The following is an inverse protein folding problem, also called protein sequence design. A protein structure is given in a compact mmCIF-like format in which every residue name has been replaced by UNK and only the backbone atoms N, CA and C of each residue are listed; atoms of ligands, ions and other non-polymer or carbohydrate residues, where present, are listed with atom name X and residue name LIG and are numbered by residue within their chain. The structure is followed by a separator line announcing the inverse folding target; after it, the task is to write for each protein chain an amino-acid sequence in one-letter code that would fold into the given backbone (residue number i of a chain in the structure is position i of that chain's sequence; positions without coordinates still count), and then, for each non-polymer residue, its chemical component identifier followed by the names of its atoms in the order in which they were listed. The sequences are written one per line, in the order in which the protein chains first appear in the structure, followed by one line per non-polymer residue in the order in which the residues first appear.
data_IF_483430538536
#
_entry.id   IF_483430538536
#
_cell.length_a   1.000
_cell.length_b   1.000
_cell.length_c   1.000
_cell.angle_alpha   90.00
_cell.angle_beta   90.00
_cell.angle_gamma   90.00
#
_symmetry.space_group_name_H-M   'P 1'
#
loop_
_entity.id
_entity.type
_entity.pdbx_description
1 polymer ?
#
# COMPACT_ATOMS: atom_id res chain seq x y z
N UNK A 1 28.81 -30.31 -59.15
CA UNK A 1 27.65 -31.50 -58.51
C UNK A 1 26.69 -31.35 -57.24
N UNK A 2 25.33 -31.58 -57.28
CA UNK A 2 24.51 -32.00 -58.22
C UNK A 2 23.47 -32.04 -56.74
N UNK A 3 21.89 -31.42 -57.82
CA UNK A 3 20.52 -32.04 -57.65
C UNK A 3 19.97 -31.88 -56.32
N UNK A 4 19.28 -31.89 -55.93
CA UNK A 4 17.57 -32.45 -56.23
C UNK A 4 16.63 -31.22 -55.63
N UNK A 5 15.48 -30.96 -56.41
CA UNK A 5 13.94 -30.86 -55.74
C UNK A 5 13.13 -31.58 -54.83
N UNK A 6 12.57 -31.46 -53.45
CA UNK A 6 11.25 -32.21 -53.36
C UNK A 6 10.59 -31.14 -52.86
N UNK A 7 9.39 -31.36 -53.51
CA UNK A 7 8.45 -30.52 -52.89
C UNK A 7 7.30 -31.46 -51.78
N UNK A 8 6.45 -30.86 -50.92
CA UNK A 8 5.35 -30.48 -51.06
C UNK A 8 4.49 -29.87 -49.88
N UNK A 9 3.78 -29.46 -50.71
CA UNK A 9 2.82 -28.34 -50.53
C UNK A 9 1.53 -29.07 -49.21
N UNK A 10 1.64 -28.31 -47.92
CA UNK A 10 0.15 -28.86 -47.11
C UNK A 10 -0.94 -27.80 -47.99
N UNK A 11 -1.90 -28.83 -48.16
CA UNK A 11 -3.15 -28.06 -48.56
C UNK A 11 -3.74 -27.50 -47.38
N UNK A 12 -4.05 -26.38 -47.68
CA UNK A 12 -4.89 -25.37 -46.73
C UNK A 12 -6.03 -25.10 -47.70
N UNK A 13 -7.40 -25.38 -46.98
CA UNK A 13 -8.68 -25.89 -47.61
C UNK A 13 -9.50 -24.77 -48.07
N UNK A 14 -9.86 -24.90 -49.35
CA UNK A 14 -11.15 -24.27 -50.60
C UNK A 14 -11.80 -23.17 -49.39
N UNK A 15 -11.98 -22.10 -49.87
CA UNK A 15 -12.20 -21.36 -49.72
C UNK A 15 -13.54 -21.24 -50.84
N UNK A 16 -14.79 -21.55 -50.33
CA UNK A 16 -16.15 -21.52 -51.18
C UNK A 16 -16.31 -20.27 -52.15
N UNK A 17 -15.92 -20.12 -53.26
CA UNK A 17 -16.18 -19.06 -53.79
C UNK A 17 -17.63 -18.93 -54.02
N UNK A 18 -18.45 -18.10 -53.28
CA UNK A 18 -20.17 -17.84 -53.44
C UNK A 18 -20.56 -17.35 -55.17
N UNK A 19 -20.95 -17.99 -55.92
CA UNK A 19 -20.90 -17.28 -57.24
C UNK A 19 -22.13 -16.10 -57.31
N UNK A 20 -21.86 -14.96 -56.86
CA UNK A 20 -23.04 -13.69 -57.00
C UNK A 20 -22.66 -12.88 -58.47
N UNK A 21 -23.89 -13.22 -58.91
CA UNK A 21 -23.61 -13.04 -60.62
C UNK A 21 -23.75 -11.00 -60.72
N UNK A 22 -22.52 -10.68 -61.39
CA UNK A 22 -22.65 -9.36 -61.63
C UNK A 22 -22.43 -9.33 -63.59
N UNK A 23 -23.48 -8.53 -63.61
CA UNK A 23 -24.40 -7.88 -65.22
C UNK A 23 -22.87 -6.80 -65.46
N UNK A 24 -22.60 -7.60 -66.64
CA UNK A 24 -21.73 -7.05 -67.41
C UNK A 24 -22.37 -5.81 -67.71
N UNK A 25 -21.63 -4.36 -67.75
CA UNK A 25 -22.18 -3.16 -68.04
C UNK A 25 -20.61 -2.76 -67.96
N UNK A 26 -20.15 -2.70 -69.46
CA UNK A 26 -19.21 -1.33 -69.77
C UNK A 26 -19.25 -0.35 -69.17
N UNK A 27 -18.07 0.12 -68.25
CA UNK A 27 -18.51 1.11 -68.17
C UNK A 27 -16.54 1.71 -67.86
N UNK A 28 -16.31 2.47 -68.67
CA UNK A 28 -14.77 3.08 -69.25
C UNK A 28 -13.98 3.77 -67.87
N UNK A 29 -13.12 3.31 -67.25
CA UNK A 29 -12.87 3.34 -65.87
C UNK A 29 -12.17 4.42 -66.29
N UNK A 30 -12.98 6.00 -65.17
CA UNK A 30 -12.44 7.01 -65.24
C UNK A 30 -11.28 7.07 -64.21
N UNK A 31 -10.32 7.56 -64.49
CA UNK A 31 -8.85 7.79 -63.28
C UNK A 31 -9.18 9.22 -62.96
N UNK A 32 -9.59 9.35 -61.82
CA UNK A 32 -9.68 10.33 -60.80
C UNK A 32 -8.39 11.25 -60.30
N UNK A 33 -8.51 12.10 -60.05
CA UNK A 33 -7.23 13.24 -59.38
C UNK A 33 -6.86 12.61 -58.17
N UNK A 34 -5.81 12.42 -57.77
CA UNK A 34 -5.21 11.69 -56.37
C UNK A 34 -6.11 12.92 -55.71
N UNK A 35 -6.85 12.18 -54.39
CA UNK A 35 -7.18 13.24 -53.15
C UNK A 35 -6.09 13.32 -52.40
N UNK A 36 -6.01 14.81 -51.98
CA UNK A 36 -5.00 15.32 -51.25
C UNK A 36 -4.91 14.89 -49.99
N UNK A 37 -4.12 14.26 -49.72
CA UNK A 37 -3.34 13.47 -47.82
C UNK A 37 -4.03 14.89 -46.13
N UNK A 38 -4.50 14.08 -45.52
CA UNK A 38 -4.99 15.50 -44.74
C UNK A 38 -3.56 15.54 -43.58
N UNK A 39 -3.73 16.73 -43.71
CA UNK A 39 -2.21 17.19 -42.82
C UNK A 39 -2.15 16.74 -41.65
N UNK A 40 -1.32 16.36 -41.17
CA UNK A 40 -0.97 15.69 -39.97
C UNK A 40 -1.22 16.63 -38.58
N UNK A 41 -1.97 16.27 -37.73
CA UNK A 41 -2.36 17.16 -36.53
C UNK A 41 -1.03 17.06 -35.58
N UNK A 42 -0.66 18.05 -34.84
CA UNK A 42 0.46 18.08 -34.04
C UNK A 42 0.60 17.49 -32.92
N UNK A 43 1.10 16.24 -32.31
CA UNK A 43 0.84 15.83 -31.33
C UNK A 43 1.01 16.86 -30.12
N UNK A 44 -0.53 16.01 -29.41
CA UNK A 44 -0.36 16.95 -28.17
C UNK A 44 0.20 16.50 -26.59
N UNK A 45 1.30 17.62 -26.73
CA UNK A 45 2.34 17.33 -25.39
C UNK A 45 1.45 16.43 -24.08
N UNK A 46 1.34 15.33 -24.12
CA UNK A 46 1.31 14.73 -22.59
C UNK A 46 1.58 15.59 -21.45
N UNK A 47 1.02 15.69 -20.22
CA UNK A 47 1.06 16.48 -19.39
C UNK A 47 2.33 15.72 -18.85
N UNK A 48 3.25 16.19 -17.90
CA UNK A 48 4.17 15.28 -17.16
C UNK A 48 3.48 14.08 -16.26
N UNK A 49 3.19 13.08 -16.12
CA UNK A 49 3.04 12.45 -15.02
C UNK A 49 3.99 12.85 -14.21
N UNK A 50 2.83 13.23 -12.68
CA UNK A 50 3.56 13.21 -11.60
C UNK A 50 3.76 12.44 -10.98
N UNK A 51 5.12 12.26 -10.94
CA UNK A 51 5.42 10.77 -10.19
C UNK A 51 6.08 11.08 -8.64
N UNK A 52 4.96 12.01 -8.10
CA UNK A 52 4.70 12.12 -6.78
C UNK A 52 4.78 11.06 -5.93
N UNK A 53 5.31 10.52 -4.35
CA UNK A 53 4.94 9.22 -4.00
C UNK A 53 3.62 9.51 -3.53
N UNK A 54 3.00 9.18 -3.24
CA UNK A 54 1.22 8.70 -2.76
C UNK A 54 1.73 8.14 -1.34
N UNK A 55 2.73 7.93 -0.83
CA UNK A 55 2.85 7.20 0.95
C UNK A 55 3.93 8.42 1.69
N UNK A 56 3.79 9.76 0.56
CA UNK A 56 4.59 10.89 1.61
C UNK A 56 4.09 11.38 2.67
N UNK A 57 2.62 11.00 2.62
CA UNK A 57 1.56 11.55 3.97
C UNK A 57 2.14 10.21 4.99
N UNK A 58 2.41 9.26 4.69
CA UNK A 58 2.81 8.05 6.12
C UNK A 58 4.31 8.48 6.36
N UNK A 59 4.88 9.39 5.52
CA UNK A 59 6.37 10.03 6.66
C UNK A 59 6.12 10.67 6.84
N UNK A 60 4.85 12.01 6.94
CA UNK A 60 4.44 12.88 7.81
C UNK A 60 3.44 12.26 8.95
N UNK A 61 3.85 11.16 9.65
CA UNK A 61 2.78 10.79 10.75
C UNK A 61 3.47 11.48 11.78
N UNK A 62 3.02 12.61 12.41
CA UNK A 62 2.83 13.53 13.44
C UNK A 62 4.10 13.31 14.30
N UNK A 63 5.22 13.33 13.74
CA UNK A 63 6.69 13.10 14.43
C UNK A 63 7.25 13.71 15.86
N UNK A 64 6.08 15.44 15.74
CA UNK A 64 5.99 15.83 16.79
C UNK A 64 5.12 15.33 17.68
N UNK A 65 4.55 14.07 18.14
CA UNK A 65 3.84 13.98 19.22
C UNK A 65 4.78 12.38 19.85
N UNK A 66 5.82 12.93 20.38
CA UNK A 66 6.75 11.74 21.16
C UNK A 66 5.60 11.45 22.09
N UNK A 67 5.06 10.38 21.94
CA UNK A 67 4.10 10.05 23.08
C UNK A 67 4.68 8.96 23.91
N UNK A 68 5.12 9.63 25.23
CA UNK A 68 5.23 8.71 26.40
C UNK A 68 4.58 7.28 26.31
N UNK A 69 5.66 6.03 26.07
CA UNK A 69 5.04 4.77 26.00
C UNK A 69 4.48 4.24 27.26
N UNK A 70 2.88 3.56 27.21
CA UNK A 70 2.39 3.37 28.62
C UNK A 70 3.04 2.12 29.58
N UNK A 71 2.75 2.62 31.09
CA UNK A 71 2.83 1.08 31.71
C UNK A 71 1.66 0.39 32.34
N UNK A 72 1.54 -0.72 31.54
CA UNK A 72 0.71 -1.64 31.63
C UNK A 72 0.72 -2.36 33.15
N UNK A 73 0.10 -1.74 33.97
CA UNK A 73 -0.21 -2.09 35.46
C UNK A 73 -1.07 -3.53 35.38
N UNK A 74 -0.53 -5.15 36.49
CA UNK A 74 -1.56 -5.45 36.27
C UNK A 74 -2.61 -5.68 37.40
N UNK A 75 -3.75 -5.97 37.08
CA UNK A 75 -4.76 -5.92 38.36
C UNK A 75 -4.60 -6.95 39.06
N UNK A 76 -4.04 -5.87 40.56
CA UNK A 76 -4.19 -7.40 41.12
C UNK A 76 -5.45 -7.22 42.64
N UNK A 77 -5.63 -7.98 43.94
CA UNK A 77 -6.37 -7.35 44.48
C UNK A 77 -6.69 -6.06 45.20
N UNK A 78 -5.76 -5.32 45.63
CA UNK A 78 -5.17 -3.96 45.80
C UNK A 78 -5.56 -2.93 44.94
N UNK A 79 -5.39 -3.27 43.58
CA UNK A 79 -4.64 -2.27 42.38
C UNK A 79 -5.40 -0.82 42.35
N UNK A 80 -6.93 -0.77 43.00
CA UNK A 80 -7.72 0.07 43.22
C UNK A 80 -6.94 1.23 44.26
N UNK A 81 -6.60 0.85 45.33
CA UNK A 81 -5.86 1.69 45.79
C UNK A 81 -4.21 2.05 45.51
N UNK A 82 -3.74 1.03 44.64
CA UNK A 82 -2.24 1.55 44.13
C UNK A 82 -2.74 2.64 43.43
N UNK A 83 -3.71 2.37 42.05
CA UNK A 83 -4.56 3.47 41.33
C UNK A 83 -5.05 4.70 41.80
N UNK A 84 -5.25 4.89 43.23
CA UNK A 84 -5.80 5.72 43.77
C UNK A 84 -4.87 6.46 44.55
N UNK A 85 -3.47 5.96 44.74
CA UNK A 85 -2.14 6.63 45.08
C UNK A 85 -1.60 7.67 43.67
N UNK A 86 -1.69 6.31 42.86
CA UNK A 86 -0.51 7.08 41.86
C UNK A 86 -1.63 8.42 41.02
N UNK A 87 -3.28 8.19 41.09
CA UNK A 87 -3.64 9.63 40.88
C UNK A 87 -3.50 10.52 41.63
N UNK A 88 -3.37 10.62 43.14
CA UNK A 88 -3.13 11.34 43.95
C UNK A 88 -1.82 12.01 43.67
N UNK A 89 -0.98 11.45 43.26
CA UNK A 89 0.51 11.96 42.98
C UNK A 89 0.69 12.37 41.51
N UNK A 90 0.13 12.04 40.66
CA UNK A 90 0.15 12.09 39.34
C UNK A 90 -1.30 12.07 38.82
N UNK A 91 -2.27 13.46 38.66
CA UNK A 91 -3.30 13.78 38.58
C UNK A 91 -3.27 13.99 36.69
N UNK A 92 -2.33 14.17 36.61
CA UNK A 92 -2.30 14.31 34.75
C UNK A 92 -1.71 12.96 34.39
N UNK A 93 -2.38 12.31 34.86
CA UNK A 93 -2.03 10.42 34.36
C UNK A 93 -3.68 10.03 33.54
N UNK A 94 -3.31 9.52 32.44
CA UNK A 94 -4.75 8.42 31.87
C UNK A 94 -4.47 7.53 32.27
N UNK A 95 -5.95 7.01 32.60
CA UNK A 95 -5.96 4.92 33.26
C UNK A 95 -6.93 4.63 32.00
N UNK A 96 -6.47 3.49 31.37
CA UNK A 96 -7.21 2.47 30.10
C UNK A 96 -7.43 1.37 30.73
N UNK A 97 -8.31 0.48 30.74
CA UNK A 97 -8.16 -0.75 30.36
C UNK A 97 -8.28 -1.43 28.99
N UNK A 98 -7.06 -2.04 29.00
CA UNK A 98 -6.50 -2.63 27.83
C UNK A 98 -5.76 -3.78 28.11
N UNK A 99 -6.46 -5.06 27.43
CA UNK A 99 -6.36 -6.64 27.34
C UNK A 99 -5.57 -6.69 28.83
N UNK A 100 -6.51 -7.02 29.30
CA UNK A 100 -6.92 -7.10 31.31
C UNK A 100 -5.34 -6.23 31.86
N UNK A 101 -5.20 -5.37 31.33
CA UNK A 101 -3.96 -4.21 32.26
C UNK A 101 -4.99 -2.85 31.86
N UNK A 102 -4.03 -2.06 33.27
CA UNK A 102 -4.67 -0.71 33.61
C UNK A 102 -3.41 -0.09 32.63
N UNK A 103 -3.66 0.18 31.66
CA UNK A 103 -2.83 0.89 31.08
C UNK A 103 -2.53 2.40 31.33
N UNK A 104 -1.41 3.30 32.18
CA UNK A 104 -1.18 4.63 32.51
C UNK A 104 -0.51 4.97 31.48
N UNK A 105 -1.22 5.71 31.06
CA UNK A 105 -0.53 6.88 30.02
C UNK A 105 0.03 8.15 30.90
N UNK A 106 1.08 8.37 31.13
CA UNK A 106 1.77 9.78 31.23
C UNK A 106 2.10 10.75 30.83
N UNK A 107 2.20 12.00 30.97
CA UNK A 107 2.06 13.44 29.70
C UNK A 107 3.76 14.03 29.77
N UNK A 108 4.34 13.19 30.49
CA UNK A 108 5.93 13.66 31.09
C UNK A 108 6.40 12.28 31.34
N UNK A 109 7.58 12.01 30.39
CA UNK A 109 9.03 10.83 30.78
C UNK A 109 9.05 10.76 32.68
N UNK A 110 9.25 12.19 32.66
CA UNK A 110 10.01 12.00 34.46
C UNK A 110 8.98 11.79 35.43
N UNK A 111 7.04 11.93 34.99
CA UNK A 111 6.51 11.06 35.77
C UNK A 111 6.22 9.93 35.37
N UNK A 112 6.24 9.19 34.01
CA UNK A 112 6.54 8.06 33.88
C UNK A 112 7.65 7.56 35.00
N UNK A 113 8.65 7.98 34.99
CA UNK A 113 9.71 7.08 35.71
C UNK A 113 9.63 6.77 36.97
N UNK A 114 8.57 8.03 37.97
CA UNK A 114 8.26 8.41 39.41
C UNK A 114 7.39 7.32 39.17
N UNK A 115 6.03 6.84 38.44
CA UNK A 115 5.47 6.10 38.59
C UNK A 115 5.80 4.39 38.50
N UNK A 116 6.88 4.31 37.91
CA UNK A 116 7.63 2.82 37.76
C UNK A 116 8.39 2.74 38.86
N UNK A 117 8.78 3.68 39.65
CA UNK A 117 9.78 3.56 40.85
C UNK A 117 8.85 3.21 41.78
N UNK A 118 7.03 4.11 42.48
CA UNK A 118 6.22 3.76 43.08
C UNK A 118 5.50 2.06 42.89
N UNK A 119 5.40 1.57 41.41
CA UNK A 119 5.11 0.30 41.58
C UNK A 119 6.14 -0.57 41.88
N UNK A 120 7.58 -0.23 41.82
CA UNK A 120 8.99 -1.09 42.11
C UNK A 120 8.75 -1.08 43.67
N UNK A 121 8.69 -0.22 44.05
CA UNK A 121 8.70 0.08 45.76
C UNK A 121 7.23 -0.92 46.40
N UNK A 122 6.29 -0.79 46.04
CA UNK A 122 5.36 -1.72 46.18
C UNK A 122 4.89 -3.01 45.76
N UNK A 123 6.01 -3.52 45.34
CA UNK A 123 6.15 -4.12 44.63
C UNK A 123 5.16 -5.33 43.33
N UNK A 124 4.70 -4.40 43.06
CA UNK A 124 3.82 -4.53 41.95
C UNK A 124 3.92 -5.17 40.58
N UNK A 125 3.42 -6.16 39.91
CA UNK A 125 3.89 -6.45 38.91
C UNK A 125 3.43 -5.39 37.54
N UNK A 126 4.02 -5.01 36.60
CA UNK A 126 4.06 -4.11 35.61
C UNK A 126 5.00 -4.36 34.23
N UNK A 127 4.21 -3.87 32.94
CA UNK A 127 4.65 -4.60 31.93
C UNK A 127 5.10 -2.74 31.12
N UNK A 128 6.06 -2.39 30.56
CA UNK A 128 6.27 -1.33 29.87
C UNK A 128 5.88 -1.65 28.48
N UNK A 129 5.21 -0.89 28.16
CA UNK A 129 5.44 -0.34 26.19
C UNK A 129 6.19 0.41 25.29
N UNK A 130 6.84 -0.66 24.55
CA UNK A 130 7.75 0.22 23.38
C UNK A 130 7.47 1.50 22.95
N UNK A 131 8.58 2.19 22.86
CA UNK A 131 7.99 3.64 22.10
C UNK A 131 7.69 3.52 20.71
N UNK A 132 6.72 4.38 20.23
CA UNK A 132 6.51 4.63 18.64
C UNK A 132 7.88 3.79 17.83
N UNK A 133 8.92 4.64 18.25
CA UNK A 133 10.21 4.75 17.36
C UNK A 133 10.66 3.55 17.07
N UNK A 134 10.57 2.36 18.90
CA UNK A 134 10.92 1.48 18.91
C UNK A 134 10.25 -0.23 17.69
N UNK A 135 8.97 0.65 17.37
CA UNK A 135 8.08 -0.33 17.19
C UNK A 135 7.89 -0.49 15.30
N UNK A 136 8.43 -1.86 14.56
CA UNK A 136 8.40 -1.98 13.46
C UNK A 136 6.80 -1.65 12.38
N UNK A 137 7.56 -0.78 11.52
CA UNK A 137 5.35 -0.19 10.44
C UNK A 137 5.67 -1.58 9.78
N UNK A 138 4.25 -2.19 10.52
CA UNK A 138 3.58 -2.60 9.45
C UNK A 138 2.82 -2.81 8.44
N UNK A 139 3.24 -2.54 6.95
CA UNK A 139 2.60 -2.47 5.53
C UNK A 139 1.82 -3.43 5.04
N UNK A 140 0.56 -2.98 5.38
CA UNK A 140 -0.50 -4.49 4.43
C UNK A 140 -0.33 -3.76 2.90
N UNK A 141 0.26 -4.42 1.73
CA UNK A 141 -0.44 -3.90 0.60
C UNK A 141 -1.52 -4.58 -0.07
N UNK A 142 -2.92 -4.56 -0.43
CA UNK A 142 -3.50 -4.91 -1.06
C UNK A 142 -4.07 -4.93 -2.66
N UNK A 143 -4.47 -5.38 -3.28
CA UNK A 143 -4.70 -5.83 -4.77
C UNK A 143 -3.42 -5.93 -5.13
N UNK A 144 -2.15 -6.62 -4.67
CA UNK A 144 -1.31 -7.13 -4.99
C UNK A 144 -1.23 -8.31 -6.29
N UNK A 145 -1.07 -8.05 -7.97
CA UNK A 145 -1.00 -9.29 -8.51
C UNK A 145 -0.78 -10.44 -8.01
N UNK A 146 -1.06 -11.54 -8.12
CA UNK A 146 -0.73 -12.89 -7.77
C UNK A 146 0.88 -13.37 -7.96
N UNK A 147 1.20 -12.88 -9.23
CA UNK A 147 2.56 -13.45 -9.61
C UNK A 147 3.27 -12.19 -9.40
N UNK A 148 2.97 -11.28 -8.41
CA UNK A 148 4.69 -9.77 -7.83
C UNK A 148 5.38 -11.11 -7.49
N UNK A 149 6.57 -10.10 -7.93
CA UNK A 149 7.83 -10.50 -6.78
C UNK A 149 8.17 -10.03 -5.74
N UNK A 150 8.21 -10.49 -4.58
CA UNK A 150 8.66 -10.16 -3.64
C UNK A 150 9.74 -9.75 -3.48
N UNK A 151 10.87 -9.95 -4.27
CA UNK A 151 11.82 -9.35 -4.41
C UNK A 151 11.94 -7.69 -4.98
N UNK A 152 11.45 -7.32 -5.76
CA UNK A 152 10.82 -6.48 -6.14
C UNK A 152 10.38 -5.27 -5.59
N UNK A 153 9.69 -5.74 -4.48
CA UNK A 153 9.31 -4.91 -3.65
C UNK A 153 9.65 -4.39 -2.17
N UNK A 154 10.92 -4.45 -2.25
CA UNK A 154 11.91 -4.04 -1.36
C UNK A 154 12.71 -2.96 -1.29
#
# INVERSE_FOLDING_TARGET
MSCSKHQEARKDDAMDTETGQYIDKNSEFKVVSPRKAVKNMPVTTKSPIKMANKFQELSNLDENKRQVPAINFKMDLSYNLTLQEINSMFPETENKLIKGFISIQANSPEIREKIIDLLKKNDKEFVLSEAREDRPLKIVIKWLPLDQDKEELN
#
